data_IF_409439080110
#
_entry.id   IF_409439080110
#
_cell.length_a   1.000
_cell.length_b   1.000
_cell.length_c   1.000
_cell.angle_alpha   90.00
_cell.angle_beta   90.00
_cell.angle_gamma   90.00
#
_symmetry.space_group_name_H-M   'P 1'
#
loop_
_entity.id
_entity.type
_entity.pdbx_description
1 polymer ?
#
# COMPACT_ATOMS: atom_id res chain seq x y z
N UNK A 1 -0.60 15.81 -0.09
CA UNK A 1 -0.38 16.76 -1.33
C UNK A 1 -1.05 16.40 -2.28
N UNK A 2 -1.21 17.38 -3.38
CA UNK A 2 -1.88 16.90 -4.68
C UNK A 2 -1.18 16.13 -5.55
N UNK A 3 -0.11 16.44 -4.99
CA UNK A 3 1.19 15.38 -6.39
C UNK A 3 1.63 14.34 -5.63
N UNK A 4 0.97 13.81 -4.33
CA UNK A 4 1.28 12.47 -4.21
C UNK A 4 0.48 11.60 -4.75
N UNK A 5 1.48 10.47 -5.51
CA UNK A 5 0.88 9.41 -5.66
C UNK A 5 0.24 7.67 -5.56
N UNK A 6 1.59 7.66 -4.44
CA UNK A 6 1.30 6.88 -3.31
C UNK A 6 1.92 6.63 -2.04
N UNK A 7 1.60 5.81 -1.12
CA UNK A 7 2.10 5.73 -0.02
C UNK A 7 2.80 4.33 0.22
N UNK A 8 3.86 4.38 0.73
CA UNK A 8 4.21 2.59 1.30
C UNK A 8 4.58 2.90 2.83
N UNK A 9 3.84 1.95 3.55
CA UNK A 9 3.37 2.04 4.28
C UNK A 9 3.24 0.48 5.22
N UNK A 10 3.54 0.05 6.57
CA UNK A 10 3.70 -1.21 7.08
C UNK A 10 2.08 -1.73 7.71
N UNK A 11 1.06 -0.42 7.29
CA UNK A 11 -0.78 -1.01 7.49
C UNK A 11 -1.02 -0.61 8.33
N UNK A 12 -0.47 0.50 9.74
CA UNK A 12 -0.63 0.81 10.73
C UNK A 12 -1.79 1.98 10.75
N UNK A 13 -3.20 1.68 11.80
CA UNK A 13 -4.36 2.31 11.39
C UNK A 13 -4.56 3.80 11.07
N UNK A 14 -3.24 4.59 11.91
CA UNK A 14 -3.52 6.27 11.31
C UNK A 14 -3.12 6.48 10.03
N UNK A 15 -1.95 6.19 9.74
CA UNK A 15 -1.20 6.45 8.31
C UNK A 15 -2.18 6.11 7.63
N UNK A 16 -3.07 5.03 7.52
CA UNK A 16 -3.47 4.21 6.36
C UNK A 16 -4.79 4.99 6.66
N UNK A 17 -5.58 5.40 7.13
CA UNK A 17 -6.38 6.09 7.58
C UNK A 17 -6.75 7.54 7.06
N UNK A 18 -5.35 8.20 6.92
CA UNK A 18 -5.07 9.22 6.14
C UNK A 18 -4.58 9.55 4.70
N UNK A 19 -4.41 7.99 4.06
CA UNK A 19 -4.25 7.76 2.59
C UNK A 19 -5.52 7.04 1.99
N UNK A 20 -6.67 6.72 2.75
CA UNK A 20 -8.06 6.13 2.52
C UNK A 20 -8.41 7.98 2.24
N UNK A 21 -8.49 8.34 2.90
CA UNK A 21 -9.36 9.93 3.20
C UNK A 21 -8.78 10.66 1.92
N UNK A 22 -7.19 10.73 1.61
CA UNK A 22 -7.03 11.28 0.39
C UNK A 22 -7.27 10.63 -0.90
N UNK A 23 -7.99 9.56 -0.88
CA UNK A 23 -7.59 8.65 -2.57
C UNK A 23 -6.28 8.50 -2.68
N UNK A 24 -5.35 8.24 -1.62
CA UNK A 24 -4.00 7.68 -2.17
C UNK A 24 -3.65 6.34 -1.97
N UNK A 25 -3.43 6.00 -2.85
CA UNK A 25 -3.15 3.98 -2.93
C UNK A 25 -1.84 3.72 -2.22
N UNK A 26 -2.16 2.89 -1.79
CA UNK A 26 -0.80 2.07 -0.75
C UNK A 26 0.06 0.79 -1.17
N UNK A 27 1.07 0.95 -1.13
CA UNK A 27 2.06 -0.22 -0.94
C UNK A 27 1.97 -0.83 0.48
N UNK A 28 1.27 -1.67 1.08
CA UNK A 28 1.31 -2.05 2.24
C UNK A 28 2.62 -3.54 2.84
N UNK A 29 3.68 -3.29 3.48
CA UNK A 29 4.54 -3.98 3.66
C UNK A 29 4.02 -4.49 5.38
N UNK A 30 3.42 -5.22 5.90
CA UNK A 30 3.16 -5.16 7.00
C UNK A 30 4.05 -5.86 7.51
N UNK A 31 4.56 -5.96 8.96
CA UNK A 31 6.08 -6.17 9.93
C UNK A 31 4.98 -7.06 11.08
N UNK A 32 3.84 -6.71 11.71
CA UNK A 32 3.57 -7.50 12.70
C UNK A 32 1.93 -7.36 13.36
N UNK A 33 1.21 -8.11 14.06
CA UNK A 33 -0.09 -7.61 14.65
C UNK A 33 -0.83 -7.29 13.97
N UNK A 34 -1.43 -6.41 14.13
CA UNK A 34 -3.08 -6.09 13.20
C UNK A 34 -3.10 -5.68 11.80
N UNK A 35 -1.24 -5.19 11.58
CA UNK A 35 -1.00 -4.70 10.22
C UNK A 35 -1.19 -5.18 8.80
N UNK A 36 -1.41 -6.88 9.01
CA UNK A 36 -1.56 -7.99 8.17
C UNK A 36 -3.34 -7.47 7.83
N UNK A 37 -4.12 -7.38 8.80
CA UNK A 37 -5.62 -7.85 8.79
C UNK A 37 -5.91 -6.11 8.22
N UNK A 38 -5.30 -5.14 8.56
CA UNK A 38 -5.46 -3.64 7.61
C UNK A 38 -4.59 -3.93 6.70
N UNK A 39 -3.79 -4.13 6.18
CA UNK A 39 -3.57 -4.15 4.44
C UNK A 39 -4.47 -5.06 4.11
N UNK A 40 -4.74 -6.49 4.06
CA UNK A 40 -5.86 -7.28 3.63
C UNK A 40 -7.47 -6.11 3.60
N UNK A 41 -7.79 -5.88 4.29
CA UNK A 41 -8.57 -4.92 4.31
C UNK A 41 -8.52 -3.46 3.12
N UNK A 42 -7.46 -2.92 3.11
CA UNK A 42 -7.35 -2.06 2.24
C UNK A 42 -6.85 -2.67 0.73
N UNK A 43 -6.82 -4.27 0.53
CA UNK A 43 -6.38 -4.25 -0.69
C UNK A 43 -7.92 -4.55 -1.30
N UNK A 44 -9.24 -5.29 0.11
CA UNK A 44 -10.42 -5.47 -0.60
C UNK A 44 -11.07 -4.42 -1.10
N UNK A 45 -10.56 -3.38 -0.59
CA UNK A 45 -11.37 -2.05 -1.29
C UNK A 45 -10.34 -1.55 -2.41
N UNK A 46 -9.53 -2.35 -2.81
CA UNK A 46 -9.17 -1.95 -4.33
C UNK A 46 -7.67 -1.12 -3.86
N UNK A 47 -7.66 -0.56 -2.66
CA UNK A 47 -6.62 0.83 -2.35
C UNK A 47 -5.44 0.38 -2.34
N UNK A 48 -4.99 -0.88 -2.19
CA UNK A 48 -3.60 -0.86 -1.40
C UNK A 48 -3.16 -2.39 -2.66
N UNK A 49 -1.75 -2.41 -2.28
CA UNK A 49 -0.80 -3.94 -3.21
C UNK A 49 -0.33 -4.34 -1.58
N UNK A 50 -0.14 -5.98 -1.28
CA UNK A 50 0.87 -5.99 -0.15
C UNK A 50 2.13 -7.22 -0.69
N UNK A 51 3.15 -6.50 -0.17
CA UNK A 51 4.74 -6.92 -0.05
C UNK A 51 5.02 -7.65 0.87
N UNK A 52 5.20 -8.97 1.19
CA UNK A 52 6.20 -9.85 1.87
C UNK A 52 7.33 -9.34 2.26
N UNK A 53 7.73 -8.70 3.19
CA UNK A 53 8.64 -8.24 3.78
C UNK A 53 9.71 -9.69 3.51
N UNK A 54 9.81 -10.41 4.01
CA UNK A 54 10.42 -11.79 3.64
C UNK A 54 11.04 -11.98 2.53
N UNK A 55 10.35 -11.60 1.35
CA UNK A 55 10.71 -11.67 -0.14
C UNK A 55 10.79 -10.19 -1.00
N UNK A 56 11.37 -9.36 -0.13
CA UNK A 56 11.09 -7.90 -0.20
C UNK A 56 12.60 -8.28 -1.46
N UNK A 57 12.60 -7.05 -2.48
CA UNK A 57 13.65 -7.06 -3.07
C UNK A 57 12.90 -5.48 -3.78
N UNK A 58 14.93 -4.76 -4.23
CA UNK A 58 14.39 -3.80 -5.21
C UNK A 58 13.15 -4.30 -6.40
N UNK A 59 13.19 -4.99 -7.02
CA UNK A 59 12.21 -5.45 -8.26
C UNK A 59 10.96 -5.61 -7.89
N UNK A 60 10.94 -5.89 -6.52
CA UNK A 60 9.42 -6.05 -5.90
C UNK A 60 8.94 -4.71 -5.69
N UNK A 61 9.73 -4.09 -5.28
CA UNK A 61 9.12 -2.57 -4.80
C UNK A 61 9.15 -2.07 -6.40
N UNK A 62 9.84 -1.91 -7.31
CA UNK A 62 9.69 -0.96 -8.25
C UNK A 62 8.50 -1.62 -9.00
N UNK A 63 8.38 -2.66 -9.07
CA UNK A 63 7.39 -3.84 -10.09
C UNK A 63 5.85 -3.35 -9.12
N UNK A 64 5.54 -3.07 -8.12
CA UNK A 64 4.75 -2.61 -7.15
C UNK A 64 4.46 -1.33 -7.27
N UNK A 65 5.17 -0.12 -7.56
CA UNK A 65 5.97 1.06 -7.61
C UNK A 65 4.51 1.11 -9.09
N UNK A 66 5.54 0.62 -10.17
CA UNK A 66 4.76 0.50 -11.72
C UNK A 66 3.44 0.18 -11.47
N UNK A 67 3.04 -0.73 -11.14
CA UNK A 67 1.72 -1.50 -10.65
C UNK A 67 0.67 0.02 -10.63
N UNK A 68 0.98 0.13 -9.47
CA UNK A 68 0.35 1.14 -8.88
C UNK A 68 -0.16 2.71 -9.51
N UNK A 69 0.74 3.30 -10.48
CA UNK A 69 1.46 4.60 -10.92
C UNK A 69 0.45 4.39 -12.02
N UNK A 70 0.51 3.09 -12.76
CA UNK A 70 0.11 2.76 -14.37
C UNK A 70 -1.48 1.80 -14.32
N UNK A 71 -1.43 0.90 -13.46
CA UNK A 71 -2.77 0.66 -13.62
C UNK A 71 -3.86 1.63 -13.38
N UNK A 72 -4.95 1.60 -13.81
CA UNK A 72 -6.17 2.81 -13.84
C UNK A 72 -7.11 2.28 -12.75
N UNK A 73 -6.82 0.68 -12.09
CA UNK A 73 -8.10 0.43 -10.82
C UNK A 73 -7.21 0.99 -9.87
N UNK A 74 -6.14 1.79 -9.59
CA UNK A 74 -5.14 2.69 -8.38
C UNK A 74 -5.29 3.93 -8.61
#
# INVERSE_FOLDING_TARGET
>A
HKNTKLFITHGGLMSSQEALTYGVPMIGIPLFGDQHANVVRYIALGMALELDIKSLSEKAISSAIDEILHNPKY
#
